data_IF_624549459731
#
_entry.id   IF_624549459731
#
_cell.length_a   1.000
_cell.length_b   1.000
_cell.length_c   1.000
_cell.angle_alpha   90.00
_cell.angle_beta   90.00
_cell.angle_gamma   90.00
#
_symmetry.space_group_name_H-M   'P 1'
#
loop_
_entity.id
_entity.type
_entity.pdbx_description
1 polymer ?
#
# COMPACT_ATOMS: atom_id res chain seq x y z
N UNK A 1 17.91 -17.60 -17.22
CA UNK A 1 16.69 -17.59 -16.61
C UNK A 1 16.54 -16.97 -15.47
N UNK A 2 17.64 -17.22 -14.53
CA UNK A 2 17.57 -16.65 -13.24
C UNK A 2 17.98 -14.82 -13.34
N UNK A 3 19.55 -14.90 -13.98
CA UNK A 3 19.50 -13.40 -14.48
C UNK A 3 17.91 -12.72 -15.33
N UNK A 4 17.42 -13.30 -15.79
CA UNK A 4 16.40 -12.36 -16.53
C UNK A 4 15.33 -11.99 -15.71
N UNK A 5 15.13 -12.57 -14.64
CA UNK A 5 14.19 -12.93 -13.49
C UNK A 5 14.69 -11.35 -13.02
N UNK A 6 15.91 -11.51 -12.12
CA UNK A 6 16.82 -10.48 -11.63
C UNK A 6 16.62 -9.36 -12.01
N UNK A 7 17.03 -9.23 -13.58
CA UNK A 7 17.03 -7.26 -14.75
C UNK A 7 15.89 -7.11 -14.02
N UNK A 8 14.63 -7.87 -14.46
CA UNK A 8 13.40 -7.31 -14.18
C UNK A 8 12.62 -7.21 -13.15
N UNK A 9 12.96 -7.67 -11.84
CA UNK A 9 12.81 -7.26 -10.43
C UNK A 9 13.31 -5.89 -10.40
N UNK A 10 14.84 -6.13 -10.47
CA UNK A 10 15.26 -4.36 -10.84
C UNK A 10 14.74 -3.72 -11.18
N UNK A 11 14.59 -3.60 -12.71
CA UNK A 11 13.75 -2.82 -13.49
C UNK A 11 12.65 -1.78 -13.18
N UNK A 12 11.99 -3.09 -12.60
CA UNK A 12 10.34 -2.98 -11.51
C UNK A 12 10.35 -2.48 -10.51
N UNK A 13 11.57 -2.60 -9.43
CA UNK A 13 11.63 -1.75 -8.12
C UNK A 13 12.19 -0.02 -8.80
N UNK A 14 13.41 -0.01 -9.46
CA UNK A 14 13.20 0.97 -10.33
C UNK A 14 12.43 2.28 -10.44
N UNK A 15 11.74 1.02 -11.45
CA UNK A 15 10.34 2.42 -12.02
C UNK A 15 9.59 2.60 -10.69
N UNK A 16 9.20 2.06 -9.85
CA UNK A 16 8.81 2.41 -8.92
C UNK A 16 8.97 3.10 -7.75
N UNK A 17 10.39 3.04 -8.21
CA UNK A 17 11.40 4.09 -6.73
C UNK A 17 11.26 5.61 -7.37
N UNK A 18 10.16 5.67 -8.42
CA UNK A 18 10.26 7.16 -9.22
C UNK A 18 9.97 7.91 -8.10
N UNK A 19 10.59 9.14 -8.02
CA UNK A 19 9.81 9.49 -6.88
C UNK A 19 8.96 11.09 -7.53
N UNK A 20 7.87 11.01 -7.23
CA UNK A 20 6.79 12.59 -7.59
C UNK A 20 6.91 13.64 -7.26
N UNK A 21 7.10 13.14 -5.38
CA UNK A 21 7.08 14.67 -4.68
C UNK A 21 8.22 14.43 -3.65
N UNK A 22 8.99 15.51 -2.73
CA UNK A 22 9.99 14.84 -1.93
C UNK A 22 10.18 16.44 -1.24
N UNK A 23 9.81 16.68 -0.13
CA UNK A 23 10.23 17.65 1.34
C UNK A 23 9.93 16.95 2.33
N UNK A 24 10.31 17.49 3.37
CA UNK A 24 10.20 17.49 4.61
C UNK A 24 8.98 17.41 5.13
N UNK A 25 7.58 17.25 4.82
CA UNK A 25 6.40 17.16 4.79
C UNK A 25 5.87 15.78 4.02
N UNK A 26 5.89 15.82 2.91
CA UNK A 26 4.94 14.59 2.08
C UNK A 26 6.14 14.26 1.24
N UNK A 27 6.40 12.84 0.76
CA UNK A 27 6.85 12.05 -0.09
C UNK A 27 6.03 11.06 -1.01
N UNK A 28 6.20 11.21 -2.01
CA UNK A 28 5.20 10.53 -2.85
C UNK A 28 6.16 9.64 -3.73
N UNK A 29 5.95 8.59 -3.82
CA UNK A 29 6.73 7.93 -5.56
C UNK A 29 5.83 6.92 -6.09
N UNK A 30 6.38 6.26 -7.11
CA UNK A 30 4.71 5.42 -7.72
C UNK A 30 4.55 3.86 -6.44
N UNK A 31 5.49 3.39 -5.71
CA UNK A 31 5.37 2.52 -5.06
C UNK A 31 4.07 3.50 -3.69
N UNK A 32 3.80 4.38 -3.54
CA UNK A 32 2.80 5.51 -2.72
C UNK A 32 1.48 5.13 -3.49
N UNK A 33 1.23 5.24 -5.21
CA UNK A 33 0.51 4.83 -5.50
C UNK A 33 -0.09 3.14 -5.87
N UNK A 34 0.47 2.03 -5.37
CA UNK A 34 0.48 1.12 -5.52
C UNK A 34 -0.03 0.69 -4.25
N UNK A 35 0.09 1.49 -3.04
CA UNK A 35 -0.11 1.44 -1.88
C UNK A 35 -1.90 1.94 -1.82
N UNK A 36 -2.24 3.31 -2.61
CA UNK A 36 -3.72 3.64 -2.50
C UNK A 36 -4.37 2.55 -3.37
N UNK A 37 -4.18 1.95 -4.78
CA UNK A 37 -4.46 0.89 -5.03
C UNK A 37 -4.71 -0.50 -4.18
N UNK A 38 -3.93 -0.94 -3.77
CA UNK A 38 -3.74 -2.25 -3.04
C UNK A 38 -5.06 -1.90 -1.91
N UNK A 39 -4.59 -0.51 -0.74
CA UNK A 39 -5.59 -0.36 0.03
C UNK A 39 -7.15 -0.29 -0.33
N UNK A 40 -7.68 0.16 -1.63
CA UNK A 40 -9.25 -0.04 -2.68
C UNK A 40 -9.51 -1.47 -2.85
N UNK A 41 -8.22 -2.87 -2.98
CA UNK A 41 -8.39 -3.79 -3.35
C UNK A 41 -8.81 -4.68 -1.99
N UNK A 42 -7.92 -4.50 -1.02
CA UNK A 42 -8.07 -5.06 0.30
C UNK A 42 -9.55 -4.51 0.49
N UNK A 43 -9.82 -3.60 0.81
CA UNK A 43 -11.12 -3.06 1.04
C UNK A 43 -12.50 -3.70 0.49
N UNK A 44 -11.83 -4.15 -1.25
CA UNK A 44 -13.77 -4.84 -1.67
C UNK A 44 -13.18 -5.95 -1.18
N UNK A 45 -11.99 -6.52 -1.02
CA UNK A 45 -11.91 -8.21 -0.37
C UNK A 45 -12.90 -8.12 1.03
N UNK A 46 -12.44 -7.05 2.25
CA UNK A 46 -13.17 -7.28 3.34
C UNK A 46 -14.66 -6.83 3.24
N UNK A 47 -15.06 -6.47 2.39
CA UNK A 47 -16.47 -6.07 1.88
C UNK A 47 -16.83 -7.52 1.81
N UNK A 48 -16.83 -8.17 1.05
CA UNK A 48 -16.81 -9.59 0.75
C UNK A 48 -17.55 -10.24 1.88
N UNK A 49 -16.75 -10.15 3.02
CA UNK A 49 -17.04 -10.85 4.31
C UNK A 49 -17.68 -9.95 5.12
N UNK A 50 -19.23 -10.92 5.65
CA UNK A 50 -20.23 -10.54 6.35
C UNK A 50 -19.95 -9.75 7.42
N UNK A 51 -18.65 -10.54 8.23
CA UNK A 51 -17.99 -9.70 9.39
C UNK A 51 -17.46 -8.94 9.47
N UNK A 52 -16.68 -8.52 8.56
CA UNK A 52 -15.89 -7.02 8.43
C UNK A 52 -16.53 -6.02 7.23
N UNK A 53 -17.79 -6.41 6.83
CA UNK A 53 -18.79 -5.32 6.09
C UNK A 53 -19.00 -4.60 6.50
N UNK A 54 -18.91 -4.39 8.37
CA UNK A 54 -19.73 -3.29 9.15
C UNK A 54 -18.39 -1.88 9.55
N UNK A 55 -18.63 -1.61 10.27
CA UNK A 55 -17.88 -0.02 10.62
C UNK A 55 -16.10 -0.71 11.45
N UNK A 56 -15.86 -2.09 11.16
CA UNK A 56 -14.79 -2.85 11.79
C UNK A 56 -13.87 -3.07 10.17
N UNK A 57 -14.43 -2.88 9.16
CA UNK A 57 -13.50 -2.57 8.39
C UNK A 57 -12.63 -1.90 7.58
N UNK A 58 -12.14 -0.51 8.12
CA UNK A 58 -11.51 0.30 8.11
C UNK A 58 -10.36 0.57 9.21
N UNK A 59 -10.67 -0.38 10.21
CA UNK A 59 -9.89 -1.02 11.38
C UNK A 59 -9.50 -1.92 11.08
N UNK A 60 -9.60 -2.93 10.55
CA UNK A 60 -9.21 -4.03 9.98
C UNK A 60 -8.02 -3.92 8.66
N UNK A 61 -8.33 -2.92 7.81
CA UNK A 61 -7.75 -2.67 7.05
C UNK A 61 -6.48 -1.38 7.19
N UNK A 62 -6.45 -0.89 8.68
CA UNK A 62 -5.25 -0.14 9.00
C UNK A 62 -4.30 -0.91 9.41
N UNK A 63 -4.81 -2.05 10.22
CA UNK A 63 -4.06 -3.64 10.62
C UNK A 63 -3.55 -4.12 9.55
N UNK A 64 -4.00 -4.61 8.70
CA UNK A 64 -3.24 -5.09 7.78
C UNK A 64 -2.37 -4.25 6.94
N UNK A 65 -2.07 -3.15 6.64
CA UNK A 65 -1.06 -2.13 6.21
C UNK A 65 -0.09 -2.43 7.06
N UNK A 66 -0.88 -1.80 8.01
CA UNK A 66 0.47 -1.90 9.59
C UNK A 66 0.94 -3.24 9.76
N UNK A 67 1.01 -4.10 9.55
CA UNK A 67 1.61 -5.57 8.89
C UNK A 67 2.30 -5.89 8.39
N UNK A 68 1.73 -4.81 6.96
CA UNK A 68 2.54 -4.99 5.57
C UNK A 68 3.52 -4.25 5.81
N UNK A 69 3.74 -3.40 6.15
CA UNK A 69 4.89 -2.07 6.31
C UNK A 69 5.62 -2.72 7.34
N UNK A 70 5.35 -3.45 8.58
CA UNK A 70 6.02 -4.45 9.45
C UNK A 70 6.74 -5.54 8.47
N UNK A 71 5.94 -6.16 7.78
CA UNK A 71 7.34 -6.77 6.65
C UNK A 71 7.80 -6.47 5.73
N UNK A 72 7.07 -5.33 5.22
CA UNK A 72 8.28 -4.78 4.21
C UNK A 72 9.64 -4.34 4.94
N UNK A 73 9.96 -3.83 6.20
CA UNK A 73 10.92 -3.29 6.78
C UNK A 73 12.09 -4.41 6.76
N UNK A 74 12.04 -5.70 7.37
CA UNK A 74 13.03 -6.24 7.17
C UNK A 74 13.08 -7.06 5.80
N UNK A 75 12.19 -7.12 4.86
CA UNK A 75 12.48 -7.64 3.30
C UNK A 75 13.42 -6.75 2.63
N UNK A 76 13.20 -5.40 2.99
CA UNK A 76 14.04 -4.26 2.51
C UNK A 76 15.83 -4.94 2.92
N UNK A 77 16.00 -5.04 4.43
CA UNK A 77 16.99 -5.19 5.02
C UNK A 77 17.84 -6.15 3.96
N UNK A 78 17.17 -7.53 3.61
CA UNK A 78 17.66 -8.77 2.98
C UNK A 78 17.73 -8.08 1.27
N UNK A 79 17.58 -6.86 0.86
CA UNK A 79 17.54 -6.34 -0.30
C UNK A 79 16.82 -7.23 -1.19
N UNK A 80 15.20 -7.66 -0.65
CA UNK A 80 14.52 -8.50 -1.81
C UNK A 80 13.91 -7.93 -2.91
N UNK A 81 14.05 -6.55 -3.17
CA UNK A 81 13.59 -5.77 -4.20
C UNK A 81 12.62 -4.61 -3.76
N UNK A 82 13.20 -4.13 -2.55
CA UNK A 82 12.89 -2.70 -2.35
C UNK A 82 13.28 -1.84 -1.94
N UNK A 83 13.06 -0.13 -2.53
CA UNK A 83 14.43 0.63 -1.64
C UNK A 83 14.24 1.26 -0.58
N UNK A 84 15.24 1.45 0.29
CA UNK A 84 15.49 2.38 1.36
C UNK A 84 14.32 2.96 1.84
N UNK A 85 13.26 2.84 2.55
CA UNK A 85 12.01 4.07 2.58
C UNK A 85 12.42 4.69 3.93
N UNK A 86 11.93 5.56 4.18
CA UNK A 86 11.75 6.98 5.01
C UNK A 86 10.92 6.53 6.00
N UNK A 87 11.09 6.79 7.27
CA UNK A 87 9.86 6.85 7.82
C UNK A 87 8.67 7.74 7.67
N UNK A 88 8.95 8.71 7.28
CA UNK A 88 7.78 9.62 6.23
C UNK A 88 7.21 8.66 5.00
N UNK A 89 8.01 8.30 4.22
CA UNK A 89 7.37 7.37 3.42
C UNK A 89 6.08 6.29 4.09
N UNK A 90 6.70 5.60 4.54
CA UNK A 90 5.58 4.26 4.87
C UNK A 90 4.40 5.15 5.91
N UNK A 91 4.71 6.34 6.44
CA UNK A 91 3.58 6.99 6.83
C UNK A 91 2.73 7.55 5.88
N UNK A 92 2.80 7.52 4.97
CA UNK A 92 2.33 8.43 3.80
C UNK A 92 2.01 7.05 3.21
N UNK A 93 2.91 6.05 2.88
CA UNK A 93 1.95 4.45 2.40
C UNK A 93 0.70 3.94 3.20
N UNK A 94 0.54 4.11 4.37
CA UNK A 94 -0.50 3.65 5.51
C UNK A 94 -1.23 5.05 5.05
N UNK A 95 -1.40 6.01 4.99
CA UNK A 95 -2.44 7.06 5.19
C UNK A 95 -2.69 7.06 3.37
N UNK A 96 -2.27 6.63 2.45
CA UNK A 96 -3.02 6.69 1.17
C UNK A 96 -3.50 5.15 0.82
N UNK A 97 -2.96 4.13 1.37
CA UNK A 97 -3.42 3.14 1.69
C UNK A 97 -5.17 3.23 1.92
N UNK A 98 -5.08 3.53 3.03
CA UNK A 98 -6.19 4.10 4.31
C UNK A 98 -7.35 4.95 3.46
N UNK A 99 -6.51 6.20 2.45
CA UNK A 99 -7.11 6.72 1.70
C UNK A 99 -8.39 5.99 0.27
N UNK A 100 -7.61 5.04 0.08
CA UNK A 100 -8.20 3.71 -1.46
C UNK A 100 -8.96 3.37 -0.23
N UNK A 101 -8.99 2.95 0.36
CA UNK A 101 -9.81 1.88 1.45
C UNK A 101 -11.00 2.70 1.43
N UNK A 102 -10.82 3.86 1.95
CA UNK A 102 -12.41 4.87 2.27
C UNK A 102 -13.13 5.12 1.14
N UNK A 103 -12.03 5.41 0.28
CA UNK A 103 -13.21 6.11 -1.09
C UNK A 103 -13.69 4.57 -1.84
N UNK A 104 -13.26 3.49 -1.54
CA UNK A 104 -13.95 2.14 -1.86
C UNK A 104 -15.18 1.65 -1.19
N UNK A 105 -14.63 1.78 0.39
CA UNK A 105 -15.71 1.77 1.43
C UNK A 105 -17.01 2.45 1.66
N UNK A 106 -16.83 4.07 0.85
CA UNK A 106 -17.99 4.37 0.83
C UNK A 106 -18.64 4.40 -0.18
N UNK A 107 -17.86 4.30 -1.43
CA UNK A 107 -18.42 3.84 -2.85
C UNK A 107 -19.54 2.64 -2.71
N UNK A 108 -19.46 1.38 -1.47
CA UNK A 108 -20.07 0.39 -1.29
C UNK A 108 -21.15 0.52 -0.72
N UNK A 109 -20.78 1.37 0.46
CA UNK A 109 -22.13 1.68 1.43
C UNK A 109 -23.12 2.55 1.55
N UNK A 110 -22.21 3.68 0.69
CA UNK A 110 -22.95 5.12 0.51
C UNK A 110 -23.86 4.25 -0.62
N UNK A 111 -24.15 3.60 -1.56
CA UNK A 111 -25.09 3.61 -2.16
C UNK A 111 -26.87 3.03 -1.70
N UNK A 112 -26.34 2.49 -0.48
CA UNK A 112 -27.94 2.12 0.19
C UNK A 112 -28.30 3.05 1.47
N UNK A 113 -28.27 4.18 0.50
CA UNK A 113 -29.23 5.52 1.47
C UNK A 113 -30.71 5.08 0.75
#
# INVERSE_FOLDING_TARGET
>A
MFETIEAMRIAITQFLSVTLVNNSFLFLNLWSFVHFISGGIIMVLLLKYPFFRKRNSLFVLLILLGLWEIVEYPLYTFKLGFAIENRIDIAWDLVLGMFGGIITHNYFNGGKK
#
